data_IF_678737039760
#
_entry.id   IF_678737039760
#
_cell.length_a   1.000
_cell.length_b   1.000
_cell.length_c   1.000
_cell.angle_alpha   90.00
_cell.angle_beta   90.00
_cell.angle_gamma   90.00
#
_symmetry.space_group_name_H-M   'P 1'
#
loop_
_entity.id
_entity.type
_entity.pdbx_description
1 polymer ?
#
# COMPACT_ATOMS: atom_id res chain seq x y z
N UNK A 1 -5.90 38.38 10.43
CA UNK A 1 -6.40 36.94 10.31
C UNK A 1 -5.64 36.19 9.28
N UNK A 2 -4.80 34.82 10.62
CA UNK A 2 -3.57 33.82 9.74
C UNK A 2 -4.38 32.89 8.71
N UNK A 3 -3.99 33.39 7.49
CA UNK A 3 -4.99 32.49 6.14
C UNK A 3 -3.83 30.71 6.62
N UNK A 4 -4.09 30.16 7.30
CA UNK A 4 -3.27 28.64 7.46
C UNK A 4 -3.55 28.11 6.25
N UNK A 5 -2.60 28.16 5.08
CA UNK A 5 -2.03 28.07 3.61
C UNK A 5 -2.17 26.14 4.47
N UNK A 6 -3.49 25.18 4.02
CA UNK A 6 -2.75 23.82 4.04
C UNK A 6 -1.91 23.76 2.90
N UNK A 7 -0.93 23.21 2.62
CA UNK A 7 -0.56 22.50 1.42
C UNK A 7 -0.81 20.92 1.15
N UNK A 8 -1.82 20.57 0.75
CA UNK A 8 -2.20 19.73 0.18
C UNK A 8 -1.35 19.14 -0.66
N UNK A 9 -0.90 18.40 -0.08
CA UNK A 9 0.75 17.25 -1.14
C UNK A 9 -0.04 16.70 -2.44
N UNK A 10 0.91 16.87 -3.42
CA UNK A 10 0.38 16.34 -5.07
C UNK A 10 0.90 14.95 -4.87
N UNK A 11 0.27 14.37 -6.21
CA UNK A 11 0.48 12.47 -6.15
C UNK A 11 2.05 12.62 -6.26
N UNK A 12 2.79 13.28 -6.86
CA UNK A 12 3.86 13.39 -7.01
C UNK A 12 4.74 13.28 -5.39
N UNK A 13 4.07 14.25 -4.84
CA UNK A 13 4.75 13.81 -3.34
C UNK A 13 4.66 13.26 -2.49
N UNK A 14 3.46 12.64 -2.78
CA UNK A 14 2.66 11.61 -1.94
C UNK A 14 3.71 10.18 -2.33
N UNK A 15 3.83 10.06 -3.97
CA UNK A 15 4.23 9.12 -4.73
C UNK A 15 6.23 8.95 -4.06
N UNK A 16 6.67 10.07 -4.10
CA UNK A 16 8.28 10.52 -3.61
C UNK A 16 8.44 9.68 -2.46
N UNK A 17 7.63 10.08 -1.14
CA UNK A 17 7.47 9.94 -0.14
C UNK A 17 7.23 8.48 0.39
N UNK A 18 5.64 8.13 -0.17
CA UNK A 18 5.79 6.20 -0.10
C UNK A 18 6.99 5.42 -0.31
N UNK A 19 7.91 6.10 -1.52
CA UNK A 19 8.86 5.33 -2.27
C UNK A 19 9.96 5.23 -1.11
N UNK A 20 10.14 6.74 -0.47
CA UNK A 20 11.45 6.47 0.67
C UNK A 20 11.18 5.74 1.77
N UNK A 21 9.62 5.36 2.28
CA UNK A 21 9.13 4.31 2.85
C UNK A 21 8.84 3.07 2.68
N UNK A 22 8.78 2.73 1.69
CA UNK A 22 8.82 1.45 0.71
C UNK A 22 10.18 1.04 0.31
N UNK A 23 10.66 1.39 0.19
CA UNK A 23 12.38 0.96 0.25
C UNK A 23 12.88 0.44 1.58
N UNK A 24 12.34 1.05 2.44
CA UNK A 24 12.87 0.63 3.76
C UNK A 24 11.41 -0.47 4.70
N UNK A 25 10.07 -0.94 3.70
CA UNK A 25 9.96 -1.88 4.10
C UNK A 25 8.47 -1.05 5.08
N UNK A 26 8.58 0.39 4.95
CA UNK A 26 7.35 1.11 6.70
C UNK A 26 6.15 1.12 5.97
N UNK A 27 5.78 -0.12 6.21
CA UNK A 27 4.06 -0.14 5.43
C UNK A 27 3.09 0.41 6.29
N UNK A 28 3.24 -0.27 7.27
CA UNK A 28 2.60 0.57 8.35
C UNK A 28 2.86 2.26 8.61
N UNK A 29 4.05 2.91 8.10
CA UNK A 29 4.05 4.49 8.08
C UNK A 29 3.85 4.84 7.15
N UNK A 30 3.56 4.18 6.11
CA UNK A 30 3.01 4.90 4.81
C UNK A 30 1.12 5.14 5.26
N UNK A 31 0.82 3.94 5.67
CA UNK A 31 -0.80 3.53 6.00
C UNK A 31 -1.28 4.70 6.79
N UNK A 32 -0.60 5.15 7.75
CA UNK A 32 -0.68 6.09 9.03
C UNK A 32 -0.48 7.35 8.45
N UNK A 33 0.33 7.84 7.37
CA UNK A 33 0.59 9.28 7.00
C UNK A 33 -0.08 9.69 5.63
N UNK A 34 -0.66 8.48 4.85
CA UNK A 34 -1.21 8.97 3.98
C UNK A 34 -2.34 7.90 3.75
N UNK A 35 -2.71 7.18 4.00
CA UNK A 35 -4.45 6.63 3.79
C UNK A 35 -5.47 7.36 4.33
N UNK A 36 -6.09 7.63 3.49
CA UNK A 36 -7.52 8.24 3.75
C UNK A 36 -8.54 7.71 4.75
N UNK A 37 -9.07 8.02 5.98
CA UNK A 37 -10.26 7.46 6.43
C UNK A 37 -11.28 6.59 5.93
N UNK A 38 -11.45 6.60 4.67
CA UNK A 38 -12.41 5.72 3.82
C UNK A 38 -12.09 5.47 2.61
N UNK A 39 -10.61 5.16 2.76
CA UNK A 39 -9.72 4.38 2.19
C UNK A 39 -10.12 3.05 1.34
N UNK A 40 -10.12 2.53 0.12
CA UNK A 40 -10.61 1.26 -0.15
C UNK A 40 -9.15 0.62 -0.83
N UNK A 41 -9.17 -0.83 -0.28
CA UNK A 41 -8.37 -1.97 -0.87
C UNK A 41 -8.96 -3.05 -1.32
N UNK A 42 -8.48 -3.08 -2.59
CA UNK A 42 -9.11 -3.85 -3.73
C UNK A 42 -7.83 -4.83 -4.43
N UNK A 43 -8.37 -6.26 -4.20
CA UNK A 43 -7.60 -7.51 -4.22
C UNK A 43 -8.35 -7.95 -5.71
N UNK A 44 -7.51 -8.86 -6.51
CA UNK A 44 -8.52 -9.65 -7.56
C UNK A 44 -9.66 -10.39 -6.66
N UNK A 45 -10.65 -10.54 -7.82
CA UNK A 45 -12.15 -10.66 -7.08
C UNK A 45 -11.99 -12.68 -6.96
N UNK A 46 -10.76 -13.44 -7.19
CA UNK A 46 -10.46 -14.52 -6.92
C UNK A 46 -9.27 -14.74 -6.43
N UNK A 47 -8.66 -13.69 -5.64
CA UNK A 47 -7.46 -13.83 -4.51
C UNK A 47 -7.45 -14.78 -4.04
N UNK A 48 -6.70 -15.62 -4.03
CA UNK A 48 -6.55 -17.00 -2.77
C UNK A 48 -6.04 -16.15 -1.82
N UNK A 49 -5.20 -15.23 -1.35
CA UNK A 49 -4.60 -14.49 -0.62
C UNK A 49 -5.64 -13.53 0.10
N UNK A 50 -5.83 -12.79 -0.12
CA UNK A 50 -6.94 -11.56 0.59
C UNK A 50 -8.19 -11.15 -0.88
N UNK A 51 -9.26 -10.03 0.54
CA UNK A 51 -10.15 -9.93 -0.18
C UNK A 51 -10.39 -8.38 0.18
N UNK A 52 -11.25 -7.68 -0.49
CA UNK A 52 -11.64 -5.73 -0.34
C UNK A 52 -11.46 -5.90 1.35
N UNK A 53 -11.11 -4.80 1.72
CA UNK A 53 -11.30 -3.91 2.39
C UNK A 53 -11.51 -2.62 2.54
N UNK A 54 -12.22 -1.96 3.61
CA UNK A 54 -12.62 -0.56 3.03
C UNK A 54 -12.65 0.29 4.67
N UNK A 55 -12.11 1.38 4.46
CA UNK A 55 -11.78 2.71 5.87
C UNK A 55 -10.75 1.81 6.40
N UNK A 56 -9.83 3.17 6.75
CA UNK A 56 -8.39 2.78 7.60
C UNK A 56 -8.00 2.00 7.87
N UNK A 57 -8.84 1.73 9.06
CA UNK A 57 -8.85 0.80 10.35
C UNK A 57 -8.43 -0.51 10.03
N UNK A 58 -9.67 -0.99 8.77
CA UNK A 58 -9.91 -2.52 8.62
C UNK A 58 -8.63 -3.03 7.21
N UNK A 59 -8.29 -1.78 6.72
CA UNK A 59 -6.76 -1.74 5.92
C UNK A 59 -5.65 -1.91 6.45
N UNK A 60 -5.42 -1.38 7.66
CA UNK A 60 -4.78 -1.63 8.32
C UNK A 60 -4.22 -2.64 9.48
N UNK A 61 -5.84 -3.82 9.58
CA UNK A 61 -6.05 -4.55 10.18
C UNK A 61 -5.97 -5.79 9.42
N UNK A 62 -6.49 -5.71 7.98
CA UNK A 62 -5.52 -6.55 6.71
C UNK A 62 -4.24 -6.88 6.69
N UNK A 63 -3.28 -5.67 6.78
CA UNK A 63 -1.97 -5.90 6.29
C UNK A 63 -1.58 -6.53 8.05
N UNK A 64 -2.03 -5.73 8.83
CA UNK A 64 -1.42 -6.24 10.48
C UNK A 64 -1.53 -7.85 10.58
N UNK A 65 -2.88 -8.78 10.09
CA UNK A 65 -3.16 -9.70 10.09
C UNK A 65 -2.17 -10.52 9.10
N UNK A 66 -1.98 -9.83 7.80
CA UNK A 66 -1.03 -10.84 7.13
C UNK A 66 0.50 -10.74 7.66
N UNK A 67 0.80 -9.51 8.37
CA UNK A 67 2.56 -9.54 8.22
C UNK A 67 2.45 -10.26 10.11
N UNK A 68 1.52 -10.61 10.75
CA UNK A 68 1.68 -11.24 11.76
C UNK A 68 1.48 -13.17 11.50
N UNK A 69 1.35 -13.48 10.19
CA UNK A 69 1.44 -14.98 9.98
C UNK A 69 2.69 -14.98 8.42
N UNK A 70 3.46 -14.06 8.57
CA UNK A 70 4.84 -14.32 7.65
C UNK A 70 5.65 -14.98 9.12
N UNK A 71 6.40 -15.82 9.05
CA UNK A 71 7.12 -16.88 9.82
C UNK A 71 8.73 -16.37 9.27
N UNK A 72 8.93 -16.83 7.94
CA UNK A 72 10.34 -16.14 7.24
C UNK A 72 9.87 -15.23 5.98
N UNK A 73 11.11 -14.44 5.90
CA UNK A 73 11.19 -13.51 4.82
C UNK A 73 12.53 -13.74 3.97
N UNK A 74 11.91 -14.40 2.84
CA UNK A 74 13.84 -14.60 2.07
C UNK A 74 13.92 -13.66 1.13
N UNK A 75 12.62 -12.91 1.03
CA UNK A 75 13.28 -11.29 -0.34
C UNK A 75 12.13 -10.61 -0.51
N UNK A 76 11.87 -9.34 -0.55
CA UNK A 76 11.23 -8.36 -0.84
C UNK A 76 11.70 -7.05 -1.39
N UNK A 77 11.26 -6.50 -2.65
CA UNK A 77 11.35 -5.68 -3.39
C UNK A 77 10.86 -4.73 -3.66
N UNK A 78 10.78 -3.14 -3.84
CA UNK A 78 9.57 -2.62 -4.96
C UNK A 78 9.96 -1.42 -5.57
N UNK A 79 9.55 -1.49 -7.05
CA UNK A 79 10.10 -0.33 -7.77
C UNK A 79 9.97 0.74 -7.47
N UNK A 80 10.75 2.02 -7.95
CA UNK A 80 10.14 3.09 -7.88
C UNK A 80 8.62 3.36 -8.42
N UNK A 81 8.05 4.22 -8.16
CA UNK A 81 6.99 4.26 -8.51
C UNK A 81 6.59 5.31 -9.83
N UNK A 82 5.52 4.90 -10.39
CA UNK A 82 5.66 5.44 -11.59
C UNK A 82 4.31 6.52 -11.73
N UNK A 83 4.08 7.76 -11.97
CA UNK A 83 3.31 8.82 -11.98
C UNK A 83 2.42 8.93 -12.86
N UNK A 84 0.92 9.01 -12.66
CA UNK A 84 0.20 10.19 -13.75
C UNK A 84 -0.95 10.51 -13.05
N UNK A 85 -1.11 11.70 -13.27
CA UNK A 85 -2.31 12.45 -13.02
C UNK A 85 -2.66 12.41 -11.59
N UNK A 86 -3.84 11.81 -10.70
CA UNK A 86 -3.99 11.48 -9.29
C UNK A 86 -3.44 10.08 -9.25
N UNK A 87 -2.97 9.08 -10.04
CA UNK A 87 -2.74 7.81 -9.70
C UNK A 87 -0.85 7.62 -9.54
N UNK A 88 -0.46 6.51 -8.72
CA UNK A 88 0.51 6.21 -8.94
C UNK A 88 0.65 4.45 -8.79
N UNK A 89 1.59 3.67 -9.20
CA UNK A 89 2.04 2.48 -9.39
C UNK A 89 2.90 2.16 -9.09
N UNK A 90 3.54 0.80 -8.36
CA UNK A 90 4.85 0.51 -8.20
C UNK A 90 4.80 -1.19 -8.30
N UNK A 91 5.41 -2.21 -9.17
CA UNK A 91 5.98 -3.26 -8.86
C UNK A 91 6.48 -3.34 -7.56
N UNK A 92 5.69 -4.82 -7.03
CA UNK A 92 6.48 -5.50 -5.78
C UNK A 92 6.45 -6.95 -6.01
N UNK A 93 7.75 -7.56 -4.94
CA UNK A 93 8.19 -9.15 -5.58
C UNK A 93 8.32 -9.05 -3.83
N UNK A 94 7.33 -10.39 -2.92
CA UNK A 94 7.17 -10.88 -2.28
C UNK A 94 7.94 -12.24 -2.33
N UNK A 95 8.84 -12.86 -1.47
CA UNK A 95 9.10 -14.06 -1.17
C UNK A 95 8.97 -14.12 0.37
N UNK A 96 8.28 -15.49 0.86
CA UNK A 96 7.93 -14.83 2.38
C UNK A 96 7.30 -16.88 2.55
N UNK A 97 7.51 -17.40 3.46
CA UNK A 97 7.03 -18.56 4.11
C UNK A 97 5.76 -17.67 5.23
N UNK A 98 4.28 -17.90 4.99
CA UNK A 98 3.29 -17.64 5.72
C UNK A 98 2.79 -19.08 6.45
N UNK A 99 2.35 -18.73 7.48
CA UNK A 99 1.63 -19.73 8.58
C UNK A 99 0.40 -20.14 7.79
N UNK A 100 0.17 -21.60 7.54
CA UNK A 100 -1.08 -21.85 6.84
C UNK A 100 -0.90 -22.55 5.05
N UNK A 101 -0.20 -21.38 4.56
CA UNK A 101 0.50 -21.27 3.05
C UNK A 101 1.53 -21.65 2.64
N UNK A 102 2.28 -22.16 3.39
CA UNK A 102 3.64 -22.53 3.15
C UNK A 102 4.97 -21.08 2.75
N UNK A 103 5.49 -21.33 1.62
CA UNK A 103 6.42 -20.34 0.99
C UNK A 103 5.63 -20.28 -0.34
N UNK A 104 5.19 -18.85 -0.75
CA UNK A 104 4.59 -18.42 -1.45
C UNK A 104 5.30 -16.97 -1.85
N UNK A 105 5.40 -16.92 -3.40
CA UNK A 105 6.15 -15.84 -3.99
C UNK A 105 4.55 -15.03 -4.54
N UNK A 106 4.63 -13.84 -3.99
CA UNK A 106 3.78 -12.96 -4.37
C UNK A 106 4.39 -11.71 -5.34
N UNK A 107 4.11 -11.99 -6.84
CA UNK A 107 4.70 -10.71 -7.30
C UNK A 107 3.07 -9.50 -7.84
N UNK A 108 3.55 -8.23 -7.25
CA UNK A 108 1.79 -7.65 -7.80
C UNK A 108 2.23 -6.31 -8.15
N UNK A 109 0.99 -5.79 -8.87
CA UNK A 109 1.38 -4.44 -9.34
C UNK A 109 0.15 -3.91 -7.81
N UNK A 110 0.95 -2.63 -7.20
CA UNK A 110 -0.21 -1.98 -6.44
C UNK A 110 -0.03 -0.80 -6.97
N UNK A 111 -1.45 -0.52 -7.28
CA UNK A 111 -1.96 0.74 -7.97
C UNK A 111 -2.23 1.60 -6.97
N UNK A 112 -2.33 2.77 -6.65
CA UNK A 112 -3.22 4.18 -5.99
C UNK A 112 -3.20 5.22 -6.66
N UNK A 113 -4.83 5.58 -5.87
CA UNK A 113 -5.39 7.03 -6.22
C UNK A 113 -5.18 8.04 -5.18
N UNK A 114 -4.77 8.87 -5.19
CA UNK A 114 -4.83 10.35 -4.23
C UNK A 114 -5.47 11.35 -4.57
N UNK A 115 -5.99 11.67 -3.55
CA UNK A 115 -7.11 12.87 -3.54
C UNK A 115 -7.03 13.85 -2.15
N UNK A 116 -6.78 14.97 -2.27
CA UNK A 116 -6.70 16.03 -1.72
C UNK A 116 -5.29 15.65 -0.16
N UNK A 117 -3.93 14.99 -1.26
CA UNK A 117 -2.50 14.22 -0.59
C UNK A 117 -3.28 12.90 0.23
N UNK A 118 -3.95 12.64 -0.05
CA UNK A 118 -3.88 11.05 0.67
C UNK A 118 -4.64 10.22 -0.57
N UNK A 119 -4.41 8.67 0.39
CA UNK A 119 -4.34 7.60 -0.62
C UNK A 119 -5.82 7.34 -0.64
N UNK A 120 -6.87 6.92 -1.36
CA UNK A 120 -8.12 6.84 -1.46
C UNK A 120 -8.71 5.33 -1.43
N UNK A 121 -7.86 4.82 -2.69
CA UNK A 121 -7.66 3.60 -3.55
C UNK A 121 -6.55 3.12 -2.93
N UNK A 122 -6.25 1.46 -2.49
CA UNK A 122 -4.98 1.09 -3.25
C UNK A 122 -5.99 -0.73 -3.96
N UNK A 123 -5.31 -0.72 -5.03
CA UNK A 123 -5.76 -1.97 -6.05
C UNK A 123 -4.38 -2.95 -6.17
N UNK A 124 -4.85 -3.91 -5.87
CA UNK A 124 -3.37 -5.07 -6.11
C UNK A 124 -3.81 -6.11 -7.42
N UNK A 125 -2.91 -6.16 -8.34
CA UNK A 125 -3.20 -6.94 -9.46
C UNK A 125 -2.11 -8.44 -9.24
N UNK A 126 -1.86 -9.44 -9.46
CA UNK A 126 -1.63 -10.87 -9.34
C UNK A 126 -2.64 -11.68 -9.83
#
# INVERSE_FOLDING_TARGET
MTTTINTTLTTQEVATRFNELAQQEKWFEIQDEFFADNVRSVDPAHSPYFGYAEGKAAVHKKGKDFVSKIREVHGASTTPPVVGGNYFSVGRCMDVTVEGLGRIQLDEIMLYEVKDGQIVLEQFFY
#
